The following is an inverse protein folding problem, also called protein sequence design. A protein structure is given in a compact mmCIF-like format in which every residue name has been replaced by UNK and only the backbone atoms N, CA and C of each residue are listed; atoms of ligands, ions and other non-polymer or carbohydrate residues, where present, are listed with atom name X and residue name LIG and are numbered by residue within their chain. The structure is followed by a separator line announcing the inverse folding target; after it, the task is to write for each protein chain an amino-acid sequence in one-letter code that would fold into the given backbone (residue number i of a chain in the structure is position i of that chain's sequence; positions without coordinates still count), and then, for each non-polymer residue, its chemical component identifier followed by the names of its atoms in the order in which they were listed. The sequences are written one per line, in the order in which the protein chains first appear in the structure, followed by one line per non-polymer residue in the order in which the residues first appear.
data_IF_607596697757
#
_entry.id   IF_607596697757
#
_cell.length_a   1.000
_cell.length_b   1.000
_cell.length_c   1.000
_cell.angle_alpha   90.00
_cell.angle_beta   90.00
_cell.angle_gamma   90.00
#
_symmetry.space_group_name_H-M   'P 1'
#
loop_
_entity.id
_entity.type
_entity.pdbx_description
1 polymer ?
#
# COMPACT_ATOMS: atom_id res chain seq x y z
N UNK A 1 29.13 -28.09 -21.24
CA UNK A 1 28.21 -28.09 -20.46
C UNK A 1 28.80 -26.60 -19.67
N UNK A 2 28.86 -25.65 -19.72
CA UNK A 2 29.70 -24.88 -18.73
C UNK A 2 28.84 -24.99 -17.16
N UNK A 3 29.55 -24.88 -16.28
CA UNK A 3 29.36 -24.99 -14.86
C UNK A 3 28.48 -23.65 -14.56
N UNK A 4 27.13 -23.53 -14.15
CA UNK A 4 26.17 -22.73 -13.41
C UNK A 4 27.33 -22.50 -11.80
N UNK A 5 28.44 -21.66 -11.95
CA UNK A 5 28.77 -20.60 -11.01
C UNK A 5 27.56 -20.38 -9.73
N UNK A 6 27.58 -20.68 -8.57
CA UNK A 6 27.30 -20.52 -7.42
C UNK A 6 27.31 -18.83 -7.03
N UNK A 7 27.12 -17.58 -7.48
CA UNK A 7 27.52 -16.60 -6.65
C UNK A 7 26.80 -15.84 -5.70
N UNK A 8 27.94 -16.50 -4.61
CA UNK A 8 27.57 -15.72 -3.21
C UNK A 8 27.78 -14.47 -3.26
N UNK A 9 26.95 -13.21 -3.52
CA UNK A 9 27.14 -11.80 -3.63
C UNK A 9 27.67 -11.70 -1.75
N UNK A 10 28.90 -11.59 -1.82
CA UNK A 10 29.24 -10.43 -0.07
C UNK A 10 29.19 -9.15 -0.55
N UNK A 11 28.47 -8.34 -0.27
CA UNK A 11 28.51 -7.23 0.21
C UNK A 11 27.63 -6.23 0.94
N UNK A 12 28.62 -5.04 1.39
CA UNK A 12 27.55 -4.88 2.60
C UNK A 12 26.43 -3.93 2.46
N UNK A 13 25.43 -3.56 3.35
CA UNK A 13 24.42 -2.68 3.37
C UNK A 13 23.81 -2.12 5.16
N UNK A 14 24.40 -1.27 5.47
CA UNK A 14 23.83 -0.63 6.34
C UNK A 14 22.59 -0.46 6.25
N UNK A 15 21.79 -1.16 7.64
CA UNK A 15 20.57 -1.44 7.84
C UNK A 15 19.95 0.79 7.74
N UNK A 16 19.53 1.25 6.83
CA UNK A 16 19.03 2.25 7.48
C UNK A 16 18.20 1.63 8.01
N UNK A 17 17.38 2.54 9.52
CA UNK A 17 16.26 2.33 10.02
C UNK A 17 15.43 3.35 9.40
N UNK A 18 14.32 2.55 8.57
CA UNK A 18 12.97 3.75 8.60
C UNK A 18 13.01 4.87 9.62
N UNK A 19 13.47 6.33 9.15
CA UNK A 19 13.49 7.30 9.95
C UNK A 19 11.90 7.63 10.01
N UNK A 20 11.39 6.57 10.82
CA UNK A 20 9.96 7.48 11.11
C UNK A 20 9.92 8.42 11.74
N UNK A 21 9.36 9.92 10.80
CA UNK A 21 9.17 11.12 10.74
C UNK A 21 8.00 10.93 11.34
N UNK A 22 7.64 11.35 13.03
CA UNK A 22 6.22 11.55 13.62
C UNK A 22 6.08 12.64 13.43
N UNK A 23 5.42 13.23 12.57
CA UNK A 23 4.61 14.24 12.36
C UNK A 23 3.79 14.41 14.01
N UNK A 24 4.17 15.86 14.79
CA UNK A 24 3.60 15.91 15.75
C UNK A 24 1.94 16.27 15.26
N UNK A 25 0.81 15.47 15.65
CA UNK A 25 -0.34 15.53 15.88
C UNK A 25 -1.04 17.11 17.21
N UNK A 26 -0.53 17.67 16.31
CA UNK A 26 -1.12 19.13 17.13
C UNK A 26 -2.55 19.83 16.47
N UNK A 27 -3.17 18.71 17.23
CA UNK A 27 -5.09 19.60 17.26
C UNK A 27 -4.97 21.25 17.69
N UNK A 28 -4.77 21.82 17.05
CA UNK A 28 -4.89 23.25 17.72
C UNK A 28 -6.40 23.72 17.37
N UNK A 29 -7.24 23.56 18.14
CA UNK A 29 -8.45 24.07 18.33
C UNK A 29 -8.76 25.35 18.58
N UNK A 30 -8.84 26.21 17.01
CA UNK A 30 -8.65 27.53 16.41
C UNK A 30 -10.01 27.68 16.93
N UNK A 31 -9.75 28.87 17.95
CA UNK A 31 -11.31 29.49 18.31
C UNK A 31 -11.26 30.46 17.64
N UNK A 32 -12.54 30.41 16.71
CA UNK A 32 -12.79 31.66 16.05
C UNK A 32 -12.96 32.67 16.24
N UNK A 33 -12.23 33.85 15.19
CA UNK A 33 -12.90 35.11 14.91
C UNK A 33 -13.12 35.95 14.07
N UNK A 34 -14.99 36.21 14.04
CA UNK A 34 -14.99 36.49 12.90
C UNK A 34 -14.64 38.05 11.97
N UNK A 35 -15.12 38.77 11.30
CA UNK A 35 -15.45 39.89 10.07
C UNK A 35 -14.24 40.10 9.83
N UNK A 36 -14.81 40.21 8.00
CA UNK A 36 -14.88 41.74 7.75
C UNK A 36 -14.86 41.38 6.42
N UNK A 37 -16.36 42.10 5.99
CA UNK A 37 -16.73 42.11 4.20
C UNK A 37 -16.08 43.49 4.05
N UNK A 38 -15.81 43.69 2.65
CA UNK A 38 -15.28 44.67 1.83
C UNK A 38 -15.81 44.29 0.63
N UNK A 39 -17.06 44.76 -0.15
CA UNK A 39 -17.38 44.84 -1.61
C UNK A 39 -16.35 45.63 -2.32
N UNK A 40 -15.71 45.30 -3.61
CA UNK A 40 -15.64 46.46 -4.69
C UNK A 40 -16.36 45.70 -5.67
N UNK A 41 -17.00 47.01 -6.82
CA UNK A 41 -17.71 46.81 -8.11
C UNK A 41 -16.86 46.60 -9.31
N UNK A 42 -17.69 46.12 -9.47
CA UNK A 42 -17.93 46.25 -11.37
C UNK A 42 -16.60 47.02 -12.19
N UNK A 43 -16.34 46.33 -13.31
CA UNK A 43 -16.14 47.05 -14.38
C UNK A 43 -16.37 46.00 -15.24
N UNK A 44 -16.94 46.92 -16.67
CA UNK A 44 -17.68 46.15 -18.00
C UNK A 44 -17.16 46.09 -19.14
N UNK A 45 -16.78 45.03 -20.20
CA UNK A 45 -16.88 45.20 -21.23
C UNK A 45 -15.61 45.41 -21.98
N UNK A 46 -15.40 45.00 -23.43
CA UNK A 46 -16.12 44.65 -23.98
C UNK A 46 -16.43 43.28 -25.00
N UNK A 47 -16.83 43.39 -25.88
CA UNK A 47 -17.47 42.33 -26.90
C UNK A 47 -16.44 41.74 -27.90
N UNK A 48 -16.59 40.99 -28.70
CA UNK A 48 -15.71 39.69 -29.87
C UNK A 48 -15.12 38.98 -29.72
N UNK A 49 -15.62 38.18 -30.56
CA UNK A 49 -16.33 37.76 -31.90
C UNK A 49 -15.94 36.43 -32.27
N UNK A 50 -16.65 35.67 -32.72
CA UNK A 50 -16.47 34.82 -33.79
C UNK A 50 -16.60 33.35 -33.72
N UNK A 51 -17.53 32.54 -34.55
CA UNK A 51 -16.99 31.33 -34.90
C UNK A 51 -17.50 29.98 -34.42
N UNK A 52 -18.84 29.22 -34.38
CA UNK A 52 -19.43 28.09 -35.21
C UNK A 52 -18.40 26.81 -35.32
N UNK A 53 -18.75 26.22 -34.73
CA UNK A 53 -18.45 24.69 -34.97
C UNK A 53 -19.41 23.99 -35.00
N UNK A 54 -19.92 23.32 -35.67
CA UNK A 54 -21.13 22.39 -35.64
C UNK A 54 -21.30 21.27 -34.70
N UNK A 55 -22.44 20.52 -34.72
CA UNK A 55 -22.94 19.02 -34.05
C UNK A 55 -23.79 18.84 -34.25
N UNK A 56 -23.74 17.59 -34.58
CA UNK A 56 -25.09 17.20 -35.55
C UNK A 56 -26.86 16.99 -34.21
N UNK A 57 -27.13 17.37 -35.13
CA UNK A 57 -28.73 16.27 -34.56
C UNK A 57 -28.60 14.88 -34.42
N UNK A 58 -29.06 14.14 -33.30
CA UNK A 58 -29.52 12.69 -34.08
C UNK A 58 -30.61 12.93 -33.11
N UNK A 59 -31.75 12.83 -33.22
CA UNK A 59 -33.37 12.63 -32.85
C UNK A 59 -33.80 11.24 -32.94
N UNK A 60 -34.36 10.34 -31.76
CA UNK A 60 -34.93 9.27 -31.69
C UNK A 60 -34.56 8.66 -30.06
N UNK A 61 -35.93 8.45 -29.57
CA UNK A 61 -37.28 8.12 -29.86
C UNK A 61 -37.55 7.95 -28.32
N UNK A 62 -38.77 8.07 -27.48
CA UNK A 62 -39.34 8.03 -26.44
C UNK A 62 -40.00 6.78 -26.36
N UNK A 63 -39.75 5.69 -25.26
CA UNK A 63 -40.88 4.82 -24.41
C UNK A 63 -40.40 4.27 -23.21
N UNK A 64 -41.14 5.28 -21.89
CA UNK A 64 -42.19 5.30 -21.63
C UNK A 64 -42.83 3.68 -20.78
N UNK A 65 -41.97 3.76 -19.40
CA UNK A 65 -43.62 3.17 -18.83
C UNK A 65 -42.61 3.78 -17.45
N UNK A 66 -44.15 4.56 -16.84
CA UNK A 66 -44.48 4.83 -15.37
C UNK A 66 -45.18 3.29 -14.99
N UNK A 67 -44.46 2.53 -13.59
CA UNK A 67 -45.65 2.17 -12.49
C UNK A 67 -45.35 2.59 -11.26
N UNK A 68 -46.35 3.47 -10.75
CA UNK A 68 -46.59 3.83 -9.25
C UNK A 68 -46.99 2.18 -8.80
N UNK A 69 -46.57 2.40 -6.98
CA UNK A 69 -46.95 0.95 -6.65
C UNK A 69 -46.99 1.68 -5.22
N UNK A 70 -48.08 2.18 -4.70
CA UNK A 70 -48.25 2.62 -3.47
C UNK A 70 -48.89 0.99 -2.54
N UNK A 71 -47.87 0.92 -1.55
CA UNK A 71 -48.30 0.20 -0.76
C UNK A 71 -48.05 0.63 0.90
N UNK A 72 -49.45 0.52 1.70
CA UNK A 72 -49.84 1.01 2.65
C UNK A 72 -48.99 0.04 3.61
N UNK A 73 -48.45 0.43 5.00
CA UNK A 73 -49.15 0.96 6.23
C UNK A 73 -48.65 -0.74 6.97
N UNK A 74 -47.69 -0.61 7.61
CA UNK A 74 -47.82 -1.11 9.24
C UNK A 74 -46.72 -0.97 10.19
N UNK A 75 -47.74 -0.25 11.06
CA UNK A 75 -47.23 0.03 12.33
C UNK A 75 -46.42 -1.32 12.83
N UNK A 76 -45.13 -0.57 13.68
CA UNK A 76 -44.91 -1.41 14.23
C UNK A 76 -44.52 -0.87 15.69
N UNK A 77 -44.46 -1.70 16.70
CA UNK A 77 -45.15 -1.04 17.87
C UNK A 77 -43.46 -1.06 18.71
N UNK A 78 -43.59 0.02 19.69
CA UNK A 78 -42.58 0.51 20.77
C UNK A 78 -42.42 -1.18 21.67
N UNK A 79 -41.23 -1.40 21.66
CA UNK A 79 -40.50 -1.85 23.09
C UNK A 79 -39.78 -1.50 23.73
N UNK A 80 -40.13 -0.81 24.47
CA UNK A 80 -39.43 -0.61 25.70
C UNK A 80 -38.25 -1.62 26.23
N UNK A 81 -36.99 -1.42 25.87
CA UNK A 81 -36.22 -2.42 26.58
C UNK A 81 -35.21 -1.45 27.77
N UNK A 82 -35.77 -1.69 29.20
CA UNK A 82 -35.00 -1.73 30.11
C UNK A 82 -33.64 -1.26 30.48
N UNK A 83 -33.01 -0.28 30.63
CA UNK A 83 -31.26 0.04 31.19
C UNK A 83 -31.50 -1.12 32.12
N UNK A 84 -29.97 -1.53 32.08
CA UNK A 84 -29.77 -2.19 32.92
C UNK A 84 -28.95 -1.78 34.15
N UNK A 85 -28.85 -1.78 35.41
CA UNK A 85 -28.34 -1.07 36.20
C UNK A 85 -27.06 -0.66 36.32
N UNK A 86 -26.47 -0.14 37.31
CA UNK A 86 -24.99 0.46 36.59
C UNK A 86 -24.25 -0.73 38.10
N UNK A 87 -23.21 -1.05 38.03
CA UNK A 87 -22.17 -1.98 38.59
C UNK A 87 -20.68 -0.97 39.03
N UNK A 88 -21.34 -0.47 40.23
CA UNK A 88 -20.01 0.01 41.17
C UNK A 88 -19.04 -0.95 41.20
N UNK A 89 -17.38 -0.58 41.83
CA UNK A 89 -16.79 -1.11 42.31
C UNK A 89 -15.80 -1.92 41.62
N UNK A 90 -14.90 -2.18 41.64
CA UNK A 90 -13.71 -1.96 43.17
C UNK A 90 -12.39 -0.89 42.64
N UNK A 91 -12.11 -0.06 43.51
CA UNK A 91 -10.50 0.22 42.93
C UNK A 91 -9.39 -0.71 43.54
N UNK A 92 -8.67 -0.61 42.97
CA UNK A 92 -7.05 -1.83 42.87
C UNK A 92 -6.31 -0.79 43.36
N UNK A 93 -5.83 -1.41 44.76
CA UNK A 93 -4.62 -0.24 45.63
C UNK A 93 -3.81 0.06 44.64
N UNK A 94 -2.79 1.12 44.83
CA UNK A 94 -2.06 1.59 44.50
C UNK A 94 -0.62 1.17 44.96
N UNK A 95 0.21 0.55 44.26
CA UNK A 95 1.57 -0.38 44.69
C UNK A 95 2.60 0.47 44.80
N UNK A 96 2.92 1.01 46.22
CA UNK A 96 4.35 1.56 46.47
C UNK A 96 5.67 1.85 45.56
N UNK A 97 6.29 2.47 44.73
CA UNK A 97 7.51 2.46 44.43
C UNK A 97 8.46 2.30 45.76
N UNK A 98 9.29 1.37 45.35
CA UNK A 98 10.40 1.07 46.10
C UNK A 98 11.25 2.03 45.76
N UNK A 99 11.73 2.87 46.45
CA UNK A 99 13.34 3.54 45.94
C UNK A 99 14.72 2.31 46.29
N UNK A 100 15.41 2.10 45.01
CA UNK A 100 16.23 1.13 44.46
C UNK A 100 17.11 2.27 45.29
N UNK A 101 18.55 2.09 46.14
CA UNK A 101 19.66 2.64 46.13
C UNK A 101 20.52 2.44 45.34
N UNK A 102 21.42 4.10 45.20
CA UNK A 102 22.10 4.36 43.89
C UNK A 102 23.22 3.33 44.71
N UNK A 103 24.04 2.73 43.54
CA UNK A 103 25.26 2.10 44.02
C UNK A 103 26.04 2.66 42.84
N UNK A 104 26.47 3.99 43.48
CA UNK A 104 28.08 4.25 42.82
C UNK A 104 29.19 3.50 42.48
N UNK A 105 29.05 2.41 41.24
CA UNK A 105 29.97 1.94 40.98
C UNK A 105 31.11 3.01 40.15
N UNK A 106 32.61 2.79 40.95
CA UNK A 106 33.33 3.50 40.76
C UNK A 106 34.07 2.93 38.95
N UNK A 107 33.73 3.53 38.38
CA UNK A 107 34.55 3.80 37.03
C UNK A 107 36.41 3.74 37.19
N UNK A 108 36.63 2.56 36.94
CA UNK A 108 38.07 1.84 36.64
C UNK A 108 38.34 2.77 35.02
N UNK A 109 39.58 3.08 34.33
CA UNK A 109 39.63 3.32 33.04
C UNK A 109 40.46 2.43 32.72
N UNK A 110 39.10 1.43 32.18
CA UNK A 110 39.59 0.02 31.45
C UNK A 110 39.19 0.00 29.98
N UNK A 111 40.03 0.04 28.97
CA UNK A 111 39.36 -0.10 27.27
C UNK A 111 37.72 -0.05 27.40
N UNK A 112 37.68 0.59 26.08
CA UNK A 112 36.17 0.89 25.46
C UNK A 112 35.79 -0.83 25.00
N UNK A 113 34.63 -1.88 25.39
CA UNK A 113 34.66 -2.54 24.90
C UNK A 113 34.20 -2.36 23.37
N UNK A 114 34.90 -2.63 22.38
CA UNK A 114 34.21 -2.85 21.16
C UNK A 114 33.14 -4.49 21.04
N UNK A 115 31.85 -4.08 21.45
CA UNK A 115 31.07 -5.06 20.70
C UNK A 115 31.50 -4.95 19.27
N UNK A 116 31.86 -6.28 18.64
CA UNK A 116 31.16 -6.41 17.66
C UNK A 116 29.93 -6.09 17.02
N UNK A 117 29.66 -5.72 15.62
CA UNK A 117 28.78 -5.43 15.37
C UNK A 117 28.55 -6.86 14.88
N UNK A 118 26.98 -7.68 15.66
CA UNK A 118 26.64 -8.75 15.37
C UNK A 118 25.96 -8.54 13.72
N UNK A 119 26.75 -9.13 12.61
CA UNK A 119 26.58 -9.38 11.66
C UNK A 119 25.97 -10.68 11.55
N UNK A 120 24.14 -10.20 11.52
CA UNK A 120 23.56 -11.31 11.12
C UNK A 120 23.42 -11.41 9.63
N UNK A 121 23.90 -12.23 9.42
CA UNK A 121 23.96 -12.56 7.81
C UNK A 121 22.81 -12.96 6.96
N UNK A 122 22.00 -12.24 7.06
CA UNK A 122 20.65 -12.38 6.09
C UNK A 122 20.84 -13.08 5.24
N UNK A 123 20.24 -14.44 5.64
CA UNK A 123 20.19 -15.87 4.78
C UNK A 123 19.30 -15.23 3.52
N UNK A 124 19.98 -14.70 2.55
CA UNK A 124 18.96 -14.43 1.27
C UNK A 124 18.94 -15.91 0.79
N UNK A 125 17.70 -16.39 0.72
CA UNK A 125 18.01 -18.09 0.40
C UNK A 125 17.47 -17.72 -0.96
N UNK A 126 18.34 -17.37 -1.79
CA UNK A 126 17.98 -17.49 -3.46
C UNK A 126 17.87 -19.25 -3.52
N UNK A 127 16.92 -19.45 -3.60
CA UNK A 127 16.21 -20.87 -4.45
C UNK A 127 16.20 -20.41 -5.51
N UNK A 128 17.71 -20.38 -6.76
CA UNK A 128 17.26 -20.45 -7.81
C UNK A 128 17.15 -21.76 -8.65
N UNK A 129 15.75 -21.58 -9.63
CA UNK A 129 15.54 -22.35 -9.64
C UNK A 129 15.47 -21.54 -11.04
N UNK A 130 15.89 -22.15 -12.34
CA UNK A 130 16.29 -21.32 -13.48
C UNK A 130 14.64 -21.90 -14.01
N UNK A 131 13.87 -21.46 -14.75
CA UNK A 131 12.59 -22.39 -14.80
C UNK A 131 12.60 -21.53 -16.33
N UNK A 132 12.26 -22.39 -17.44
CA UNK A 132 12.58 -21.75 -19.18
C UNK A 132 13.53 -21.44 -19.22
N UNK A 133 14.54 -21.96 -19.19
CA UNK A 133 16.16 -20.61 -19.47
C UNK A 133 16.10 -19.31 -19.47
N UNK A 134 14.74 -18.82 -19.03
CA UNK A 134 14.74 -17.29 -19.37
C UNK A 134 14.70 -16.21 -18.15
N UNK A 135 14.49 -17.35 -17.09
CA UNK A 135 14.00 -16.65 -15.87
C UNK A 135 14.79 -17.22 -14.49
N UNK A 136 15.44 -16.09 -13.46
CA UNK A 136 15.85 -16.91 -12.37
C UNK A 136 14.79 -16.31 -11.27
N UNK A 137 14.21 -17.01 -10.02
CA UNK A 137 13.93 -16.08 -9.41
C UNK A 137 14.46 -16.23 -7.73
N UNK A 138 14.13 -15.73 -6.83
CA UNK A 138 14.43 -15.57 -5.87
C UNK A 138 13.45 -14.87 -4.62
N UNK A 139 13.35 -15.27 -3.74
CA UNK A 139 12.73 -15.25 -2.64
C UNK A 139 13.45 -14.01 -1.04
N UNK A 140 12.85 -13.20 -0.88
CA UNK A 140 13.54 -12.20 -0.52
C UNK A 140 13.26 -11.50 1.14
N UNK A 141 13.42 -11.14 2.15
CA UNK A 141 13.48 -10.38 3.25
C UNK A 141 12.44 -9.00 2.89
N UNK A 142 11.32 -8.69 3.07
CA UNK A 142 10.92 -7.10 3.58
C UNK A 142 11.01 -6.51 4.69
N UNK A 143 10.35 -5.23 4.17
CA UNK A 143 10.56 -4.60 5.37
C UNK A 143 9.44 -3.52 5.16
N UNK A 144 8.64 -3.16 6.73
CA UNK A 144 7.64 -2.21 6.08
C UNK A 144 7.90 -0.61 5.95
N UNK A 145 7.27 -0.33 4.73
CA UNK A 145 7.71 1.05 4.13
C UNK A 145 6.44 1.82 4.37
N UNK A 146 5.21 1.64 4.77
CA UNK A 146 3.72 2.46 5.43
C UNK A 146 3.12 1.57 6.17
N UNK A 147 2.57 2.39 7.17
CA UNK A 147 1.38 1.82 8.03
C UNK A 147 0.46 2.54 8.29
N UNK A 148 -1.21 2.57 7.98
CA UNK A 148 -2.03 3.45 7.87
C UNK A 148 -2.27 3.54 9.28
N UNK A 149 -1.53 4.19 10.38
CA UNK A 149 -1.54 4.21 11.62
C UNK A 149 -2.17 6.02 11.39
N UNK A 150 -2.98 6.22 12.34
CA UNK A 150 -3.79 7.45 12.68
C UNK A 150 -4.81 7.93 11.45
N UNK A 151 -4.92 6.75 10.54
CA UNK A 151 -5.61 7.17 9.16
C UNK A 151 -7.06 7.21 10.09
N UNK A 152 -7.42 6.25 10.54
CA UNK A 152 -8.60 6.06 11.17
C UNK A 152 -9.57 4.87 9.94
N UNK A 153 -9.02 4.33 9.46
CA UNK A 153 -9.24 3.07 8.40
C UNK A 153 -9.97 2.12 9.92
N UNK A 154 -10.99 1.35 9.15
CA UNK A 154 -11.69 0.35 9.88
C UNK A 154 -10.81 -1.08 10.18
N UNK A 155 -9.95 -1.16 9.17
CA UNK A 155 -9.18 -2.21 8.86
C UNK A 155 -7.87 -1.95 9.19
N UNK A 156 -6.39 -2.60 9.78
CA UNK A 156 -5.26 -1.73 9.63
C UNK A 156 -4.58 -2.70 8.98
N UNK A 157 -3.32 -1.94 7.65
CA UNK A 157 -2.53 -2.12 6.67
C UNK A 157 -1.28 -1.82 7.16
N UNK A 158 -0.25 -2.71 6.73
CA UNK A 158 1.02 -2.44 6.65
C UNK A 158 1.50 -3.12 5.07
N UNK A 159 2.65 -2.00 4.19
CA UNK A 159 2.63 -2.01 2.85
C UNK A 159 4.36 -2.49 3.19
N UNK A 160 4.91 -3.35 2.65
CA UNK A 160 6.12 -4.15 2.45
C UNK A 160 6.76 -3.72 1.59
N UNK A 161 8.24 -3.64 0.93
CA UNK A 161 8.77 -4.02 0.12
C UNK A 161 10.21 -4.53 0.56
N UNK A 162 10.80 -5.08 -0.32
CA UNK A 162 12.29 -5.95 -0.49
C UNK A 162 13.28 -4.96 0.14
N UNK A 163 13.99 -5.26 1.54
CA UNK A 163 14.85 -5.13 1.65
C UNK A 163 15.98 -4.20 0.97
N UNK A 164 16.60 -5.36 0.13
CA UNK A 164 17.26 -5.22 -1.20
C UNK A 164 16.84 -5.45 -2.27
N UNK A 165 17.61 -5.49 -3.31
CA UNK A 165 17.28 -5.91 -4.85
C UNK A 165 18.88 -5.84 -5.52
N UNK A 166 19.57 -6.67 -5.75
CA UNK A 166 20.63 -6.56 -6.46
C UNK A 166 20.67 -5.95 -7.96
N UNK A 167 21.94 -6.19 -8.11
CA UNK A 167 21.62 -5.46 -9.85
C UNK A 167 21.55 -6.17 -10.94
N UNK A 168 20.58 -6.20 -11.84
CA UNK A 168 19.81 -6.93 -13.03
C UNK A 168 18.76 -7.63 -11.92
N UNK A 169 18.51 -7.17 -10.72
CA UNK A 169 17.35 -8.02 -10.69
C UNK A 169 15.98 -7.05 -10.24
N UNK A 170 14.68 -7.31 -9.90
CA UNK A 170 13.54 -6.50 -10.48
C UNK A 170 13.11 -7.57 -9.73
N UNK A 171 11.71 -6.26 -8.83
CA UNK A 171 10.29 -6.73 -7.81
C UNK A 171 9.49 -6.33 -8.96
N UNK A 172 8.19 -7.35 -8.41
CA UNK A 172 7.47 -7.59 -9.11
C UNK A 172 5.43 -6.47 -8.74
N UNK A 173 6.23 -5.45 -7.69
CA UNK A 173 5.33 -4.73 -6.84
C UNK A 173 5.78 -5.01 -5.08
N UNK A 174 4.93 -4.18 -4.63
CA UNK A 174 4.70 -3.93 -3.12
C UNK A 174 3.49 -5.33 -2.70
N UNK A 175 3.64 -5.17 -1.48
CA UNK A 175 2.83 -6.10 -0.79
C UNK A 175 2.23 -5.73 0.58
N UNK A 176 0.85 -6.17 0.08
CA UNK A 176 0.19 -5.32 1.53
C UNK A 176 -0.07 -6.66 2.62
N UNK A 177 -0.53 -6.32 4.15
CA UNK A 177 -0.96 -7.30 5.23
C UNK A 177 -1.96 -6.29 5.63
N UNK A 178 -2.84 -7.18 5.95
CA UNK A 178 -4.23 -6.84 7.12
C UNK A 178 -3.27 -7.28 8.54
N UNK A 179 -3.11 -6.03 8.97
CA UNK A 179 -2.13 -5.90 10.56
C UNK A 179 -3.45 -6.56 11.33
N UNK A 180 -3.61 -7.30 12.33
CA UNK A 180 -4.00 -7.61 13.44
C UNK A 180 -4.77 -6.58 14.38
N UNK A 181 -5.82 -6.43 14.74
CA UNK A 181 -5.55 -5.44 15.85
C UNK A 181 -5.08 -5.32 17.04
N UNK A 182 -4.17 -6.77 17.69
CA UNK A 182 -3.24 -6.45 18.74
C UNK A 182 -2.18 -6.59 18.21
N UNK A 183 -1.62 -5.93 16.92
CA UNK A 183 -0.19 -5.97 16.83
C UNK A 183 0.23 -4.43 16.66
N UNK A 184 0.90 -3.68 17.61
CA UNK A 184 1.13 -2.09 17.72
C UNK A 184 1.72 -1.91 16.59
N UNK A 185 1.81 -0.38 15.48
CA UNK A 185 2.25 0.02 15.23
C UNK A 185 3.60 0.32 15.40
N UNK A 186 4.49 -0.50 15.90
CA UNK A 186 6.07 -0.22 16.86
C UNK A 186 7.28 -1.25 15.60
N UNK A 187 8.01 -0.28 14.98
CA UNK A 187 8.43 -1.14 14.26
C UNK A 187 9.15 -2.59 14.66
N UNK A 188 9.30 -3.22 15.51
CA UNK A 188 9.33 -4.62 15.75
C UNK A 188 8.06 -5.12 15.08
N UNK A 189 6.84 -5.41 15.87
CA UNK A 189 6.16 -5.83 15.79
C UNK A 189 5.62 -6.01 14.12
N UNK A 190 5.28 -4.77 13.79
CA UNK A 190 4.97 -4.90 12.13
C UNK A 190 5.91 -6.09 11.15
N UNK A 191 7.20 -5.40 11.59
CA UNK A 191 8.15 -6.53 10.96
C UNK A 191 8.29 -8.18 11.45
N UNK A 192 7.83 -8.23 12.25
CA UNK A 192 7.77 -10.09 12.36
C UNK A 192 6.59 -10.96 11.86
N UNK A 193 5.64 -9.74 11.30
CA UNK A 193 4.43 -10.43 10.28
C UNK A 193 5.11 -9.88 8.63
N UNK A 194 6.23 -9.66 8.41
CA UNK A 194 6.75 -9.41 6.96
C UNK A 194 6.76 -10.57 6.40
N UNK A 195 5.48 -10.55 4.91
CA UNK A 195 6.05 -11.41 4.20
C UNK A 195 7.42 -11.44 3.27
N UNK A 196 7.46 -12.65 2.78
CA UNK A 196 9.14 -12.81 1.75
C UNK A 196 7.86 -11.87 0.40
N UNK A 197 9.04 -11.50 -0.52
CA UNK A 197 8.86 -11.02 -1.51
C UNK A 197 9.66 -11.47 -2.52
N UNK A 198 9.04 -11.97 -3.80
CA UNK A 198 9.90 -12.30 -5.13
C UNK A 198 10.20 -11.57 -6.07
N UNK A 199 11.38 -11.89 -5.89
CA UNK A 199 12.37 -11.08 -7.49
C UNK A 199 12.55 -11.97 -8.46
N UNK A 200 13.22 -11.16 -9.33
CA UNK A 200 13.24 -11.84 -10.67
C UNK A 200 14.44 -11.28 -11.21
N UNK A 201 15.22 -12.13 -12.20
CA UNK A 201 16.38 -11.85 -12.82
C UNK A 201 16.10 -12.57 -14.40
N UNK A 202 16.00 -11.56 -15.74
CA UNK A 202 16.09 -11.98 -16.76
C UNK A 202 17.16 -12.49 -16.93
N UNK A 203 16.95 -13.57 -17.48
CA UNK A 203 18.04 -14.62 -18.51
C UNK A 203 18.25 -14.31 -19.77
N UNK A 204 16.96 -14.18 -19.87
CA UNK A 204 17.38 -13.43 -21.56
C UNK A 204 16.74 -11.98 -21.61
N UNK A 205 16.73 -11.42 -22.30
CA UNK A 205 16.30 -10.09 -22.79
C UNK A 205 14.33 -9.69 -22.93
N UNK A 206 13.74 -11.26 -22.65
CA UNK A 206 12.49 -10.96 -23.10
C UNK A 206 11.72 -11.56 -22.27
N UNK A 207 11.94 -11.57 -20.89
CA UNK A 207 11.37 -12.30 -19.79
C UNK A 207 10.91 -11.09 -18.99
N UNK A 208 11.09 -9.83 -18.99
CA UNK A 208 10.95 -8.83 -18.07
C UNK A 208 10.91 -7.09 -18.97
N UNK A 209 10.52 -6.49 -18.50
CA UNK A 209 10.27 -5.20 -19.14
C UNK A 209 10.11 -3.97 -17.62
N UNK A 210 11.02 -2.76 -18.21
CA UNK A 210 10.62 -1.68 -17.46
C UNK A 210 8.81 -1.68 -17.39
N UNK A 211 8.58 -0.52 -16.36
CA UNK A 211 7.12 -0.05 -16.32
C UNK A 211 7.40 1.79 -16.06
N UNK A 212 6.44 2.37 -16.79
CA UNK A 212 6.00 3.20 -17.20
C UNK A 212 5.12 3.81 -15.63
N UNK A 213 5.12 5.05 -15.70
CA UNK A 213 4.73 5.92 -14.40
C UNK A 213 3.06 6.00 -15.17
N UNK A 214 2.00 6.19 -14.68
CA UNK A 214 0.76 6.50 -15.36
C UNK A 214 0.93 7.82 -14.79
N UNK A 215 -0.11 8.78 -15.70
CA UNK A 215 0.10 10.38 -15.74
C UNK A 215 -0.89 10.53 -14.08
N UNK A 216 -0.99 9.65 -13.39
CA UNK A 216 -1.80 9.85 -11.82
C UNK A 216 -1.41 8.92 -11.11
N UNK A 217 -1.41 8.86 -9.31
CA UNK A 217 -1.87 8.17 -8.82
C UNK A 217 -3.44 7.20 -8.94
N UNK A 218 -3.53 6.21 -8.45
CA UNK A 218 -4.79 5.69 -8.65
C UNK A 218 -5.40 6.36 -6.92
N UNK A 219 -4.72 6.35 -6.08
CA UNK A 219 -5.37 7.00 -4.85
C UNK A 219 -4.58 7.66 -3.87
N UNK A 220 -4.58 8.71 -3.14
CA UNK A 220 -4.01 8.89 -2.08
C UNK A 220 -4.44 9.60 -0.72
N UNK A 221 -3.57 8.97 0.15
CA UNK A 221 -4.57 9.15 1.43
C UNK A 221 -4.99 10.50 1.72
N UNK A 222 -4.99 11.80 1.08
CA UNK A 222 -5.33 12.96 1.25
C UNK A 222 -6.56 13.10 2.61
N UNK A 223 -6.13 14.17 3.40
CA UNK A 223 -7.04 13.91 4.58
C UNK A 223 -7.09 13.11 5.38
N UNK A 224 -6.37 12.09 5.30
CA UNK A 224 -6.79 10.77 6.21
C UNK A 224 -6.51 10.79 7.93
N UNK A 225 -5.75 11.80 8.12
CA UNK A 225 -5.03 12.85 9.36
C UNK A 225 -4.08 11.69 9.72
N UNK A 226 -3.83 10.54 8.58
CA UNK A 226 -2.15 9.45 8.79
C UNK A 226 -1.41 10.38 9.20
N UNK A 227 -0.48 9.39 9.66
CA UNK A 227 1.12 9.88 10.63
C UNK A 227 2.11 9.75 9.00
N UNK A 228 1.60 9.24 7.99
CA UNK A 228 2.65 8.90 6.33
C UNK A 228 1.18 9.35 5.62
N UNK A 229 1.74 10.18 4.44
CA UNK A 229 1.31 10.50 3.33
C UNK A 229 1.80 9.23 2.39
N UNK A 230 0.68 9.08 1.64
CA UNK A 230 0.63 7.40 0.71
C UNK A 230 0.20 7.79 -0.83
N UNK A 231 0.70 7.43 -1.09
CA UNK A 231 0.09 7.00 -2.93
C UNK A 231 0.22 5.99 -3.33
N UNK A 232 -1.19 5.77 -3.98
CA UNK A 232 -1.00 4.42 -4.58
C UNK A 232 -1.08 4.58 -6.31
N UNK A 233 -0.02 3.58 -7.08
CA UNK A 233 0.46 3.64 -8.00
C UNK A 233 -0.13 2.27 -9.39
N UNK A 234 -0.81 2.47 -10.41
CA UNK A 234 -0.47 1.35 -10.97
C UNK A 234 0.45 1.36 -12.19
N UNK A 235 1.76 0.36 -11.66
CA UNK A 235 2.67 0.23 -12.73
C UNK A 235 2.16 -0.05 -14.30
N UNK A 236 2.60 0.72 -15.29
CA UNK A 236 1.84 0.30 -16.94
C UNK A 236 2.86 -0.40 -17.35
N UNK A 237 2.96 -1.73 -17.75
CA UNK A 237 4.54 -1.80 -18.82
C UNK A 237 4.59 -1.15 -19.59
N UNK A 238 6.10 -0.78 -19.96
CA UNK A 238 6.58 -0.45 -21.41
C UNK A 238 6.02 -1.14 -22.93
N UNK A 239 6.18 -2.26 -22.39
CA UNK A 239 5.78 -2.92 -23.81
C UNK A 239 4.41 -3.80 -23.85
N UNK A 240 3.79 -3.86 -24.69
CA UNK A 240 3.09 -5.01 -24.83
C UNK A 240 3.09 -6.48 -24.70
N UNK A 241 2.27 -7.43 -24.42
CA UNK A 241 2.49 -8.46 -24.11
C UNK A 241 3.41 -8.76 -22.87
N UNK A 242 3.09 -7.66 -22.05
CA UNK A 242 3.90 -8.03 -20.78
C UNK A 242 2.55 -7.40 -19.91
N UNK A 243 2.57 -7.92 -17.95
CA UNK A 243 1.88 -7.43 -17.07
C UNK A 243 2.50 -7.23 -15.91
N UNK A 244 1.88 -6.29 -15.62
CA UNK A 244 2.15 -5.40 -13.99
C UNK A 244 1.53 -6.45 -13.30
N UNK A 245 2.15 -7.26 -12.22
CA UNK A 245 1.56 -8.28 -11.36
C UNK A 245 0.95 -7.37 -9.49
N UNK A 246 1.66 -6.32 -9.36
CA UNK A 246 1.14 -5.99 -8.15
C UNK A 246 1.17 -4.26 -8.62
N UNK A 247 1.06 -3.45 -7.47
CA UNK A 247 1.11 -1.68 -7.26
C UNK A 247 2.45 -1.63 -6.60
N UNK A 248 2.45 0.02 -6.64
CA UNK A 248 3.61 0.61 -5.95
C UNK A 248 3.06 1.36 -5.03
N UNK A 249 3.52 1.56 -4.46
CA UNK A 249 2.88 2.15 -3.06
C UNK A 249 4.51 3.89 -3.05
N UNK A 250 3.86 4.93 -2.98
CA UNK A 250 4.90 5.84 -2.96
C UNK A 250 4.48 6.73 -1.30
N UNK A 251 5.45 6.84 -0.94
CA UNK A 251 5.72 6.69 0.75
C UNK A 251 6.84 8.66 0.49
N UNK A 252 5.96 9.66 0.98
CA UNK A 252 7.14 10.77 0.66
C UNK A 252 6.80 11.81 1.34
N UNK A 253 7.27 12.77 1.58
CA UNK A 253 6.74 14.15 2.07
C UNK A 253 5.42 14.68 1.55
N UNK A 254 4.44 14.74 0.98
CA UNK A 254 3.68 14.52 0.26
C UNK A 254 2.73 14.57 -1.13
N UNK A 255 2.42 14.64 -2.08
CA UNK A 255 1.19 14.24 -2.87
C UNK A 255 1.32 14.96 -4.16
N UNK A 256 3.14 15.64 -4.45
CA UNK A 256 3.14 16.33 -5.68
C UNK A 256 4.27 15.64 -6.50
N UNK A 257 4.46 14.19 -6.07
CA UNK A 257 5.58 13.89 -6.57
C UNK A 257 4.87 12.70 -7.96
N UNK A 258 5.62 12.22 -8.95
CA UNK A 258 5.90 11.50 -9.49
C UNK A 258 7.04 10.04 -9.21
N UNK A 259 6.53 9.08 -9.02
CA UNK A 259 7.40 8.07 -8.49
C UNK A 259 9.04 7.65 -9.46
N UNK A 260 8.60 8.17 -10.37
CA UNK A 260 9.65 8.26 -11.99
C UNK A 260 10.71 8.64 -11.48
N UNK A 261 11.90 8.00 -11.58
CA UNK A 261 12.98 7.69 -11.72
C UNK A 261 13.82 7.70 -10.13
N UNK A 262 12.97 7.39 -8.98
CA UNK A 262 13.07 6.98 -7.83
C UNK A 262 13.66 5.72 -8.10
N UNK A 263 14.88 4.98 -7.18
CA UNK A 263 15.41 3.64 -7.26
C UNK A 263 14.39 2.95 -7.12
N UNK A 264 13.78 2.68 -6.80
CA UNK A 264 12.22 1.48 -6.34
C UNK A 264 11.48 1.63 -7.70
N UNK A 265 11.09 2.72 -8.17
CA UNK A 265 10.76 2.46 -9.20
C UNK A 265 11.17 1.77 -10.21
N UNK A 266 12.84 2.37 -10.65
CA UNK A 266 13.81 1.76 -11.57
C UNK A 266 13.73 0.12 -11.13
N UNK A 267 13.59 -0.38 -10.35
CA UNK A 267 14.07 -1.68 -9.35
C UNK A 267 12.31 -2.62 -10.15
N UNK A 268 11.35 -1.94 -10.31
CA UNK A 268 9.82 -2.58 -10.76
C UNK A 268 10.30 -2.75 -12.19
N UNK A 269 9.04 -3.85 -12.35
CA UNK A 269 9.42 -4.44 -13.62
C UNK A 269 7.99 -5.33 -13.72
N UNK A 270 7.48 -5.45 -15.40
CA UNK A 270 6.58 -5.97 -15.66
C UNK A 270 7.12 -7.32 -16.07
N UNK A 271 6.30 -8.87 -15.78
CA UNK A 271 6.48 -9.76 -16.68
C UNK A 271 6.02 -10.21 -17.85
N UNK A 272 6.68 -10.72 -18.92
CA UNK A 272 6.22 -10.80 -20.30
C UNK A 272 4.88 -11.82 -19.93
N UNK A 273 3.51 -12.06 -20.76
CA UNK A 273 2.57 -12.29 -19.71
C UNK A 273 2.25 -13.65 -20.68
N UNK A 274 3.40 -14.50 -21.47
CA UNK A 274 3.38 -15.87 -21.44
C UNK A 274 3.85 -16.62 -19.96
N UNK A 275 4.67 -16.25 -18.99
CA UNK A 275 5.02 -16.39 -18.01
C UNK A 275 3.81 -16.86 -17.34
N UNK A 276 2.78 -15.43 -17.14
CA UNK A 276 1.96 -14.71 -16.21
C UNK A 276 0.41 -16.29 -16.31
N UNK A 277 0.23 -16.09 -15.23
CA UNK A 277 -1.49 -16.79 -15.13
C UNK A 277 -2.42 -16.26 -14.11
N UNK A 278 -3.56 -15.94 -14.69
CA UNK A 278 -4.69 -15.25 -13.55
C UNK A 278 -4.37 -15.88 -12.75
N UNK A 279 -4.56 -15.58 -11.73
CA UNK A 279 -4.97 -15.69 -9.82
C UNK A 279 -6.32 -15.61 -9.76
N UNK A 280 -6.66 -15.34 -8.72
CA UNK A 280 -8.30 -15.65 -8.11
C UNK A 280 -8.04 -14.22 -6.99
N UNK A 281 -8.85 -13.63 -6.76
CA UNK A 281 -9.23 -12.72 -5.78
C UNK A 281 -9.49 -13.31 -4.61
N UNK A 282 -8.27 -12.81 -3.25
CA UNK A 282 -9.02 -13.79 -2.01
C UNK A 282 -9.22 -12.48 -1.37
N UNK A 283 -9.29 -12.76 0.17
CA UNK A 283 -10.07 -11.61 1.27
C UNK A 283 -9.69 -10.54 0.73
N UNK A 284 -9.90 -9.55 1.26
CA UNK A 284 -10.06 -7.77 1.40
C UNK A 284 -8.92 -7.92 2.04
N UNK A 285 -7.19 -7.07 2.43
CA UNK A 285 -6.97 -6.73 2.97
C UNK A 285 -6.45 -5.50 3.66
N UNK A 286 -7.36 -4.75 3.43
CA UNK A 286 -7.34 -3.19 4.10
C UNK A 286 -8.48 -2.50 3.07
N UNK A 287 -9.19 -1.33 3.49
CA UNK A 287 -10.07 -0.10 2.45
C UNK A 287 -9.68 0.69 3.61
N UNK A 288 -10.05 2.26 3.07
CA UNK A 288 -9.79 3.66 2.97
C UNK A 288 -10.89 4.32 4.18
N UNK A 289 -12.23 2.62 3.92
CA UNK A 289 -13.48 3.19 4.87
C UNK A 289 -12.66 3.65 6.24
N UNK A 290 -13.96 4.99 6.68
CA UNK A 290 -13.57 5.86 7.65
C UNK A 290 -12.59 6.15 8.29
N UNK A 291 -11.41 6.45 7.12
CA UNK A 291 -10.17 6.83 7.02
C UNK A 291 -10.55 8.66 7.25
N UNK A 292 -11.59 8.63 6.45
CA UNK A 292 -11.39 10.61 6.52
C UNK A 292 -10.91 10.39 5.24
N UNK A 293 -10.03 10.22 4.21
CA UNK A 293 -9.16 10.19 3.30
C UNK A 293 -10.44 11.16 2.14
N UNK A 294 -10.48 11.88 1.66
CA UNK A 294 -11.49 12.21 0.34
C UNK A 294 -10.89 11.40 -1.30
N UNK A 295 -9.68 10.25 -1.03
CA UNK A 295 -8.95 10.32 -2.30
C UNK A 295 -8.37 11.45 -2.86
N UNK A 296 -7.33 10.71 -3.69
CA UNK A 296 -6.78 11.85 -4.83
C UNK A 296 -6.20 11.22 -6.01
N UNK A 297 -6.05 11.68 -6.71
CA UNK A 297 -5.50 10.64 -8.66
C UNK A 297 -6.87 10.52 -9.27
N UNK A 298 -6.70 9.16 -9.03
CA UNK A 298 -7.74 9.10 -10.15
C UNK A 298 -8.95 8.35 -9.40
N UNK A 299 -9.18 7.71 -7.65
CA UNK A 299 -9.71 7.51 -7.50
C UNK A 299 -10.62 7.93 -5.58
N UNK A 300 -11.80 8.27 -5.99
CA UNK A 300 -12.13 8.91 -4.20
C UNK A 300 -11.85 7.92 -3.03
N UNK A 301 -12.10 6.43 -3.23
CA UNK A 301 -12.29 5.66 -2.47
C UNK A 301 -11.23 4.24 -2.51
N UNK A 302 -10.50 3.26 -2.13
CA UNK A 302 -9.65 2.27 -2.27
C UNK A 302 -9.81 1.27 -1.36
N UNK A 303 -9.94 -0.14 -1.78
CA UNK A 303 -9.63 -1.45 -1.40
C UNK A 303 -8.55 -2.06 -1.76
N UNK A 304 -7.60 -2.85 -0.82
CA UNK A 304 -6.75 -3.44 -0.97
C UNK A 304 -7.27 -4.98 -1.26
N UNK A 305 -6.92 -5.66 -2.06
CA UNK A 305 -7.60 -7.77 -2.32
C UNK A 305 -5.99 -7.95 -2.51
N UNK A 306 -6.16 -9.32 -1.18
CA UNK A 306 -5.05 -10.30 -1.55
C UNK A 306 -5.49 -11.21 -3.02
N UNK A 307 -4.24 -11.49 -3.42
CA UNK A 307 -4.12 -12.87 -4.77
C UNK A 307 -3.93 -13.82 -4.73
N UNK A 308 -4.82 -14.52 -4.50
CA UNK A 308 -4.43 -16.26 -4.56
C UNK A 308 -4.49 -16.96 -5.61
N UNK A 309 -3.97 -18.38 -5.74
CA UNK A 309 -4.12 -19.42 -6.42
C UNK A 309 -4.56 -20.90 -6.12
N UNK A 310 -5.24 -21.61 -7.05
CA UNK A 310 -5.42 -23.27 -6.55
C UNK A 310 -4.52 -23.90 -7.30
N UNK A 311 -4.08 -23.67 -8.19
CA UNK A 311 -3.51 -23.89 -9.39
C UNK A 311 -1.90 -24.22 -8.43
N UNK A 312 -1.97 -25.99 -8.60
CA UNK A 312 -0.29 -26.48 -7.90
C UNK A 312 0.61 -26.04 -9.21
N UNK A 313 1.92 -25.62 -8.69
CA UNK A 313 3.06 -25.32 -9.11
C UNK A 313 3.53 -23.90 -9.37
N UNK A 314 2.26 -23.06 -9.25
CA UNK A 314 2.48 -22.19 -9.77
C UNK A 314 3.10 -20.91 -8.02
N UNK A 315 4.18 -20.04 -8.36
CA UNK A 315 4.94 -19.32 -7.20
C UNK A 315 3.86 -18.16 -6.97
N UNK A 316 3.26 -18.21 -6.30
CA UNK A 316 2.41 -16.70 -5.68
C UNK A 316 3.35 -15.31 -5.33
N UNK A 317 3.33 -14.24 -5.90
CA UNK A 317 4.31 -12.66 -5.99
C UNK A 317 4.02 -12.15 -4.37
N UNK A 318 3.01 -12.59 -3.82
CA UNK A 318 2.46 -11.92 -2.58
C UNK A 318 1.99 -10.44 -3.26
N UNK A 319 1.77 -10.11 -4.12
CA UNK A 319 1.63 -8.89 -4.02
C UNK A 319 0.28 -8.54 -3.92
N UNK A 320 -0.48 -7.48 -4.37
CA UNK A 320 -1.50 -6.93 -4.09
C UNK A 320 -2.63 -5.84 -5.06
N UNK A 321 -3.53 -5.81 -5.31
CA UNK A 321 -4.31 -5.40 -6.83
C UNK A 321 -5.56 -4.17 -5.71
N UNK A 322 -6.07 -3.36 -6.24
CA UNK A 322 -6.90 -2.58 -5.39
C UNK A 322 -8.32 -1.89 -6.48
N UNK A 323 -9.33 -1.94 -5.85
CA UNK A 323 -10.49 -1.77 -6.50
C UNK A 323 -10.73 -0.31 -5.95
N UNK A 324 -11.69 0.83 -6.76
CA UNK A 324 -11.65 2.06 -6.29
C UNK A 324 -12.81 2.24 -5.15
N UNK A 325 -13.80 1.28 -5.07
CA UNK A 325 -14.86 0.65 -4.16
C UNK A 325 -14.81 -0.63 -3.14
N UNK A 326 -15.45 -0.25 -2.33
CA UNK A 326 -15.42 -1.52 -0.88
C UNK A 326 -16.22 -3.31 -1.47
N UNK A 327 -17.18 -2.58 -2.61
CA UNK A 327 -18.34 -3.76 -2.63
C UNK A 327 -17.83 -5.01 -3.32
N UNK A 328 -16.76 -4.83 -4.46
CA UNK A 328 -16.41 -5.98 -4.81
C UNK A 328 -14.69 -5.76 -5.30
N UNK A 329 -13.72 -7.37 -5.19
CA UNK A 329 -12.45 -7.24 -5.99
C UNK A 329 -12.99 -6.63 -7.34
N UNK A 330 -11.83 -5.64 -8.53
CA UNK A 330 -11.91 -5.22 -9.08
C UNK A 330 -11.74 -6.06 -10.62
N UNK A 331 -13.10 -5.87 -11.34
CA UNK A 331 -13.59 -6.48 -12.47
C UNK A 331 -12.48 -6.37 -12.79
N UNK A 332 -12.08 -7.40 -14.25
CA UNK A 332 -11.06 -7.20 -15.74
C UNK A 332 -10.01 -6.41 -15.05
N UNK A 333 -9.17 -6.52 -14.33
CA UNK A 333 -7.90 -6.71 -13.59
C UNK A 333 -7.66 -8.60 -13.92
N UNK A 334 -6.61 -8.43 -14.82
CA UNK A 334 -6.31 -9.81 -14.36
C UNK A 334 -5.04 -10.26 -13.13
N UNK A 335 -5.77 -10.49 -12.10
CA UNK A 335 -4.91 -10.97 -10.72
C UNK A 335 -3.80 -12.05 -11.45
N UNK A 336 -2.79 -11.12 -11.23
CA UNK A 336 -1.44 -12.15 -11.64
C UNK A 336 -0.15 -12.30 -11.23
N UNK A 337 -0.59 -13.26 -10.50
CA UNK A 337 0.06 -13.20 -8.91
C UNK A 337 0.95 -14.18 -9.24
N UNK A 338 1.12 -15.24 -10.71
CA UNK A 338 1.94 -16.35 -10.44
C UNK A 338 2.57 -16.66 -12.11
N UNK A 339 3.85 -17.01 -11.57
CA UNK A 339 4.96 -17.67 -12.60
C UNK A 339 4.59 -18.63 -12.65
N UNK A 340 4.56 -19.18 -13.86
CA UNK A 340 4.54 -20.37 -14.69
C UNK A 340 6.03 -20.98 -14.29
N UNK A 341 5.79 -22.46 -13.52
CA UNK A 341 7.05 -23.36 -14.13
C UNK A 341 6.67 -23.84 -15.51
N UNK A 342 7.28 -23.34 -15.77
CA UNK A 342 6.68 -24.66 -17.68
C UNK A 342 7.29 -26.16 -16.90
N UNK A 343 6.61 -27.25 -16.84
CA UNK A 343 6.81 -28.08 -16.93
C UNK A 343 7.63 -29.01 -18.47
#
# INVERSE_FOLDING_TARGET
MPGVGFMVAREWMACYPPTFIEKPCGRQLGVGRGLERRGRRRARMPQGGGKSVESCEFLQDSIGSTRAGDHTGARSERADRALPPPRLCAFAPLRLCAFAPLRRASAGPGRPAVFPPSSQQETTIIMTTSFAESLAIAIVPTAPIYTDYGSGASLNVAIYRPVSIPDGWYYLGDLAVSLPSSVPYTSPAVANIAPYAVIVQPLDGNAVCPVNAGTQALWTDQHSDGAQDIEIWAPQPAKQGYTALGLFAWVGEGYEGSPAGSFWWNKLAAINSSYVKPGEFGRMIWSDQNSGAKGGGQWGDIAFWSITTSQLGLIPTNTFVAASDYSSPPVGLVPAPNILPTL
#
